data_IF_569857098409
#
_entry.id   IF_569857098409
#
_cell.length_a   1.000
_cell.length_b   1.000
_cell.length_c   1.000
_cell.angle_alpha   90.00
_cell.angle_beta   90.00
_cell.angle_gamma   90.00
#
_symmetry.space_group_name_H-M   'P 1'
#
loop_
_entity.id
_entity.type
_entity.pdbx_description
1 polymer ?
#
# COMPACT_ATOMS: atom_id res chain seq x y z
N UNK A 1 18.34 -17.81 -10.75
CA UNK A 1 17.27 -17.11 -11.33
C UNK A 1 16.54 -16.46 -10.11
N UNK A 2 15.76 -15.25 -10.79
CA UNK A 2 15.00 -14.60 -10.20
C UNK A 2 14.03 -15.45 -9.32
N UNK A 3 14.04 -15.22 -8.25
CA UNK A 3 13.01 -16.21 -7.19
C UNK A 3 11.29 -15.28 -6.87
N UNK A 4 11.77 -14.01 -7.31
CA UNK A 4 10.48 -13.00 -7.67
C UNK A 4 10.02 -12.71 -6.27
N UNK A 5 8.63 -11.69 -6.23
CA UNK A 5 8.29 -10.99 -5.12
C UNK A 5 6.92 -11.78 -4.59
N UNK A 6 6.85 -11.61 -4.17
CA UNK A 6 4.72 -11.68 -3.03
C UNK A 6 4.78 -10.44 -2.63
N UNK A 7 3.72 -10.12 -3.28
CA UNK A 7 2.77 -8.63 -2.82
C UNK A 7 1.71 -9.49 -2.08
N UNK A 8 1.83 -9.20 -0.41
CA UNK A 8 0.70 -9.80 0.49
C UNK A 8 0.01 -8.59 1.30
N UNK A 9 -1.24 -8.95 1.92
CA UNK A 9 -2.26 -8.01 2.42
C UNK A 9 -3.39 -7.71 1.85
N UNK A 10 -3.39 -6.41 1.75
CA UNK A 10 -5.10 -5.96 1.07
C UNK A 10 -5.27 -5.94 -0.51
N UNK A 11 -6.39 -7.05 -0.74
CA UNK A 11 -7.33 -7.22 -1.88
C UNK A 11 -8.65 -6.69 -1.95
N UNK A 12 -8.35 -5.65 -2.62
CA UNK A 12 -9.98 -4.46 -2.53
C UNK A 12 -10.62 -4.27 -3.60
N UNK A 13 -12.13 -4.63 -4.09
CA UNK A 13 -12.70 -3.71 -4.68
C UNK A 13 -13.17 -2.48 -4.81
N UNK A 14 -12.66 -1.38 -5.79
CA UNK A 14 -13.38 -0.15 -5.27
C UNK A 14 -14.28 -0.04 -6.76
N UNK A 15 -15.51 0.17 -5.96
CA UNK A 15 -16.22 0.81 -6.66
C UNK A 15 -16.56 2.81 -7.20
N UNK A 16 -17.00 3.04 -8.01
CA UNK A 16 -16.72 4.34 -8.19
C UNK A 16 -18.38 4.78 -8.63
N UNK A 17 -19.24 5.50 -7.72
CA UNK A 17 -20.43 6.24 -7.98
C UNK A 17 -20.17 7.64 -8.31
N UNK A 18 -20.50 8.04 -9.18
CA UNK A 18 -20.68 9.20 -9.69
C UNK A 18 -21.72 10.06 -9.20
N UNK A 19 -21.96 10.60 -8.13
CA UNK A 19 -22.91 11.70 -8.23
C UNK A 19 -23.06 13.06 -8.45
N UNK A 20 -24.34 13.46 -8.62
CA UNK A 20 -24.58 14.63 -9.15
C UNK A 20 -23.96 16.06 -8.01
N UNK A 21 -24.59 15.47 -6.57
CA UNK A 21 -23.65 16.69 -5.59
C UNK A 21 -23.54 16.02 -4.11
N UNK A 22 -22.51 16.58 -3.44
CA UNK A 22 -22.53 15.91 -2.24
C UNK A 22 -23.67 16.42 -1.13
N UNK A 23 -24.88 15.32 -0.69
CA UNK A 23 -26.10 15.71 0.01
C UNK A 23 -25.93 15.94 1.09
N UNK A 24 -26.29 17.20 1.86
CA UNK A 24 -25.67 17.24 3.35
C UNK A 24 -27.13 16.00 3.85
N UNK A 25 -26.97 15.68 5.28
CA UNK A 25 -27.74 14.86 6.31
C UNK A 25 -29.09 14.97 6.46
N UNK A 26 -29.65 13.13 5.50
CA UNK A 26 -30.98 13.18 5.19
C UNK A 26 -31.43 13.73 4.17
N UNK A 27 -31.06 14.53 3.22
CA UNK A 27 -30.96 14.97 1.71
C UNK A 27 -30.13 13.34 0.86
N UNK A 28 -31.08 13.42 -0.06
CA UNK A 28 -31.09 12.30 -1.14
C UNK A 28 -30.48 13.08 -2.22
N UNK A 29 -28.98 12.25 -3.15
CA UNK A 29 -28.57 12.54 -4.28
C UNK A 29 -28.79 11.66 -5.08
N UNK A 30 -28.72 11.68 -6.69
CA UNK A 30 -28.66 10.86 -7.77
C UNK A 30 -27.03 10.28 -7.96
N UNK A 31 -27.04 9.01 -7.92
CA UNK A 31 -26.25 8.05 -8.61
C UNK A 31 -26.16 8.05 -10.10
N UNK A 32 -25.22 8.84 -11.13
CA UNK A 32 -25.63 9.39 -12.10
C UNK A 32 -25.07 7.45 -13.04
N UNK A 33 -25.01 7.73 -13.96
CA UNK A 33 -24.59 6.41 -15.09
C UNK A 33 -22.89 6.61 -14.73
N UNK A 34 -22.11 5.42 -15.33
CA UNK A 34 -20.78 5.21 -15.30
C UNK A 34 -20.22 4.43 -13.92
N UNK A 35 -21.11 3.94 -13.15
CA UNK A 35 -20.19 3.10 -12.14
C UNK A 35 -19.21 2.52 -13.00
N UNK A 36 -17.99 2.32 -12.19
CA UNK A 36 -17.20 1.70 -12.01
C UNK A 36 -16.38 0.92 -11.37
N UNK A 37 -16.18 -0.36 -11.48
CA UNK A 37 -15.52 -1.15 -10.88
C UNK A 37 -13.90 -1.42 -11.22
N UNK A 38 -13.21 -1.56 -9.98
CA UNK A 38 -11.44 -1.52 -10.41
C UNK A 38 -11.20 -2.09 -9.09
N UNK A 39 -9.90 -3.14 -9.82
CA UNK A 39 -9.63 -3.72 -8.33
C UNK A 39 -8.57 -2.76 -7.86
N UNK A 40 -8.10 -2.81 -6.92
CA UNK A 40 -7.36 -1.95 -5.67
C UNK A 40 -6.70 -2.37 -4.61
N UNK A 41 -6.24 -1.91 -3.32
CA UNK A 41 -5.48 -2.50 -2.40
C UNK A 41 -4.14 -2.18 -2.77
N UNK A 42 -3.05 -2.57 -2.01
CA UNK A 42 -1.60 -2.48 -2.21
C UNK A 42 -1.55 -3.97 -2.95
N UNK A 43 -1.90 -5.19 -2.59
CA UNK A 43 -1.44 -6.74 -3.34
C UNK A 43 -1.85 -6.34 -4.62
N UNK A 44 -2.93 -5.48 -4.98
CA UNK A 44 -3.70 -5.94 -6.38
C UNK A 44 -2.53 -4.75 -7.30
N UNK A 45 -2.87 -3.83 -7.04
CA UNK A 45 -2.11 -2.38 -7.48
C UNK A 45 -0.81 -2.54 -7.70
N UNK A 46 -0.23 -2.89 -6.53
CA UNK A 46 1.97 -3.03 -6.95
C UNK A 46 2.06 -4.37 -7.24
N UNK A 47 1.64 -5.83 -7.64
CA UNK A 47 1.23 -6.91 -8.21
C UNK A 47 0.95 -6.77 -9.72
N UNK A 48 0.46 -5.77 -10.24
CA UNK A 48 -0.37 -5.14 -11.52
C UNK A 48 1.01 -4.03 -12.00
N UNK A 49 1.39 -3.56 -11.30
CA UNK A 49 2.50 -2.66 -11.95
C UNK A 49 3.78 -3.50 -11.97
N UNK A 50 4.55 -4.24 -10.85
CA UNK A 50 5.59 -4.84 -11.49
C UNK A 50 5.00 -6.10 -12.67
N UNK A 51 3.62 -6.66 -12.74
CA UNK A 51 3.89 -7.87 -14.11
C UNK A 51 3.46 -7.01 -15.39
N UNK A 52 3.26 -6.16 -15.56
CA UNK A 52 3.85 -4.88 -16.65
C UNK A 52 4.82 -4.21 -16.60
N UNK A 53 5.51 -4.01 -15.63
CA UNK A 53 6.49 -3.53 -16.10
C UNK A 53 7.72 -4.72 -16.49
N UNK A 54 7.83 -5.95 -15.46
CA UNK A 54 8.34 -7.25 -15.95
C UNK A 54 7.64 -8.51 -16.55
N UNK A 55 6.83 -8.60 -17.64
CA UNK A 55 5.98 -9.88 -17.51
C UNK A 55 6.87 -11.67 -17.42
N UNK A 56 8.23 -11.37 -16.76
CA UNK A 56 9.36 -12.43 -16.86
C UNK A 56 8.84 -12.52 -15.16
N UNK A 57 9.45 -11.17 -14.69
CA UNK A 57 9.24 -11.57 -12.79
C UNK A 57 8.28 -12.28 -12.46
N UNK A 58 8.43 -13.58 -11.76
CA UNK A 58 8.02 -14.21 -10.95
C UNK A 58 6.82 -13.68 -9.67
N UNK A 59 5.58 -13.63 -9.57
CA UNK A 59 5.28 -12.95 -8.45
C UNK A 59 4.24 -13.76 -8.01
N UNK A 60 4.01 -13.86 -6.75
CA UNK A 60 2.85 -14.29 -5.82
C UNK A 60 1.67 -13.14 -4.83
N UNK A 61 0.82 -13.57 -5.39
CA UNK A 61 -0.15 -12.84 -4.82
C UNK A 61 -0.34 -13.41 -3.07
N UNK A 62 -0.53 -12.67 -2.00
CA UNK A 62 -1.14 -13.45 -0.93
C UNK A 62 -2.27 -12.65 -0.31
N UNK A 63 -3.19 -13.33 -0.22
CA UNK A 63 -4.49 -12.12 0.74
C UNK A 63 -5.55 -12.85 0.29
N UNK A 64 -7.02 -11.97 0.81
CA UNK A 64 -8.01 -12.76 1.07
C UNK A 64 -9.11 -11.75 0.20
N UNK A 65 -9.80 -12.93 -0.92
CA UNK A 65 -10.65 -12.93 -1.69
C UNK A 65 -11.91 -13.37 -1.39
N UNK A 66 -13.07 -12.79 -1.14
CA UNK A 66 -14.42 -13.53 -0.72
C UNK A 66 -15.13 -14.17 -1.04
N UNK A 67 -16.17 -15.13 -0.87
CA UNK A 67 -17.18 -15.74 -1.52
C UNK A 67 -18.24 -15.54 -2.17
N UNK A 68 -18.16 -14.51 -3.25
CA UNK A 68 -19.00 -13.31 -3.39
C UNK A 68 -18.83 -12.45 -4.78
N UNK A 69 -19.31 -12.10 -5.66
CA UNK A 69 -18.78 -11.84 -6.96
C UNK A 69 -17.50 -10.58 -6.89
N UNK A 70 -17.56 -9.65 -5.98
CA UNK A 70 -16.19 -8.86 -6.13
C UNK A 70 -15.14 -9.93 -5.55
N UNK A 71 -14.87 -10.88 -4.84
CA UNK A 71 -14.08 -11.95 -5.22
C UNK A 71 -13.33 -12.30 -6.17
N UNK A 72 -14.77 -12.80 -6.96
CA UNK A 72 -14.74 -13.53 -8.54
C UNK A 72 -13.52 -12.21 -9.33
N UNK A 73 -14.29 -11.28 -9.24
CA UNK A 73 -14.06 -10.31 -10.02
C UNK A 73 -12.19 -9.81 -9.75
N UNK A 74 -11.83 -10.02 -8.74
CA UNK A 74 -10.78 -9.69 -8.01
C UNK A 74 -9.81 -11.09 -8.90
N UNK A 75 -9.82 -11.88 -8.36
CA UNK A 75 -9.46 -13.37 -9.12
C UNK A 75 -9.21 -13.42 -10.70
N UNK A 76 -10.19 -12.69 -11.16
CA UNK A 76 -10.32 -12.42 -12.91
C UNK A 76 -9.41 -11.54 -13.53
N UNK A 77 -9.41 -10.44 -12.83
CA UNK A 77 -8.40 -9.23 -12.92
C UNK A 77 -7.05 -9.62 -13.01
N UNK A 78 -6.63 -10.18 -11.53
CA UNK A 78 -5.23 -10.18 -11.53
C UNK A 78 -5.04 -11.68 -12.26
N UNK A 79 -5.68 -12.91 -12.47
CA UNK A 79 -5.41 -13.84 -13.25
C UNK A 79 -5.27 -13.84 -15.02
N UNK A 80 -5.50 -12.04 -15.43
CA UNK A 80 -4.96 -11.62 -16.54
C UNK A 80 -3.53 -11.87 -16.85
N UNK A 81 -2.47 -11.92 -15.90
CA UNK A 81 -1.27 -11.81 -15.70
C UNK A 81 -0.76 -13.05 -15.28
N UNK A 82 -0.06 -13.53 -16.77
CA UNK A 82 0.60 -15.02 -16.62
C UNK A 82 1.52 -15.15 -15.65
N UNK A 83 2.57 -14.05 -15.33
CA UNK A 83 3.12 -14.28 -14.09
C UNK A 83 2.77 -14.22 -13.51
N UNK A 84 1.95 -13.99 -12.36
CA UNK A 84 1.06 -13.99 -10.93
C UNK A 84 0.61 -15.10 -10.38
N UNK A 85 1.57 -15.62 -9.60
CA UNK A 85 0.51 -16.72 -8.69
C UNK A 85 -0.59 -16.21 -7.99
N UNK A 86 -1.96 -16.92 -8.09
CA UNK A 86 -2.83 -16.49 -7.19
C UNK A 86 -3.03 -18.06 -5.92
N UNK A 87 -2.33 -18.56 -6.29
CA UNK A 87 -2.33 -19.82 -5.22
C UNK A 87 -2.19 -19.55 -3.53
N UNK A 88 -1.58 -18.26 -3.38
CA UNK A 88 -2.24 -18.19 -1.78
C UNK A 88 -3.21 -17.30 -1.58
N UNK A 89 -3.74 -16.48 -2.76
CA UNK A 89 -4.79 -16.08 -2.39
C UNK A 89 -5.77 -17.09 -1.68
N UNK A 90 -6.54 -17.11 -0.72
CA UNK A 90 -7.57 -18.00 0.13
C UNK A 90 -9.04 -16.76 -0.58
N UNK A 91 -10.19 -17.99 -0.15
CA UNK A 91 -11.62 -17.52 -0.50
C UNK A 91 -11.64 -17.37 1.17
N UNK A 92 -12.54 -16.50 1.61
CA UNK A 92 -12.65 -15.96 2.87
C UNK A 92 -13.62 -14.62 3.05
N UNK A 93 -14.55 -15.60 3.90
CA UNK A 93 -15.73 -14.19 4.21
C UNK A 93 -16.27 -13.36 2.88
N UNK A 94 -16.55 -11.76 3.60
CA UNK A 94 -17.05 -10.92 1.97
C UNK A 94 -15.89 -10.29 1.56
N UNK A 95 -15.72 -10.17 1.00
CA UNK A 95 -15.02 -9.14 -0.18
C UNK A 95 -14.37 -7.86 0.43
N UNK A 96 -13.22 -7.87 1.01
CA UNK A 96 -13.66 -5.96 1.36
C UNK A 96 -13.65 -4.85 -0.03
N UNK A 97 -14.22 -4.30 0.13
CA UNK A 97 -14.20 -2.66 -0.97
C UNK A 97 -14.12 -1.79 -0.27
N UNK A 98 -14.06 -0.43 -1.47
CA UNK A 98 -14.41 0.68 -0.97
C UNK A 98 -15.35 1.38 -1.84
N UNK A 99 -16.62 2.11 -1.60
CA UNK A 99 -17.60 2.79 -2.18
C UNK A 99 -16.55 4.16 -2.38
N UNK A 100 -16.12 4.40 -3.22
CA UNK A 100 -15.92 5.89 -3.94
C UNK A 100 -17.04 7.02 -4.48
N UNK A 101 -17.47 7.73 -3.45
CA UNK A 101 -18.37 8.74 -4.15
C UNK A 101 -17.61 9.64 -4.71
N UNK A 102 -17.87 9.82 -5.97
CA UNK A 102 -17.31 11.24 -7.07
C UNK A 102 -17.84 12.11 -7.47
N UNK A 103 -17.91 12.79 -6.98
CA UNK A 103 -18.59 14.30 -7.26
C UNK A 103 -18.39 14.78 -8.89
N UNK A 104 -19.31 14.99 -9.55
CA UNK A 104 -19.58 15.50 -11.10
C UNK A 104 -19.16 16.87 -11.26
N UNK A 105 -19.90 17.39 -10.45
CA UNK A 105 -19.01 19.10 -10.25
C UNK A 105 -17.75 19.39 -9.86
N UNK A 106 -16.85 19.00 -8.51
CA UNK A 106 -16.28 19.30 -8.30
C UNK A 106 -14.88 18.63 -8.29
N UNK A 107 -15.13 17.20 -8.61
CA UNK A 107 -14.44 16.05 -9.26
C UNK A 107 -13.59 15.53 -8.11
N UNK A 108 -14.47 16.26 -6.85
CA UNK A 108 -13.66 15.32 -5.28
C UNK A 108 -14.35 14.13 -5.09
N UNK A 109 -13.55 13.46 -4.42
CA UNK A 109 -14.02 12.12 -4.00
C UNK A 109 -13.88 11.89 -2.41
N UNK A 110 -14.92 10.86 -2.20
CA UNK A 110 -15.24 10.63 -0.72
C UNK A 110 -14.63 8.96 -0.35
N UNK A 111 -14.46 8.46 0.27
CA UNK A 111 -14.18 6.71 0.42
C UNK A 111 -14.70 6.14 1.43
N UNK A 112 -15.51 5.31 1.27
CA UNK A 112 -16.19 4.15 2.31
C UNK A 112 -16.18 3.26 2.12
N UNK A 113 -14.96 3.04 3.14
CA UNK A 113 -14.42 1.73 2.91
C UNK A 113 -15.21 0.20 4.38
N UNK A 114 -14.89 -0.78 3.49
CA UNK A 114 -15.73 -2.27 4.09
C UNK A 114 -14.35 -3.03 4.28
N UNK A 115 -13.96 -3.38 5.66
CA UNK A 115 -12.73 -3.91 5.90
C UNK A 115 -12.53 -5.25 5.20
N UNK A 116 -13.81 -6.49 5.20
CA UNK A 116 -14.30 -7.15 4.67
C UNK A 116 -13.29 -8.15 5.51
N UNK A 117 -13.20 -9.30 4.67
CA UNK A 117 -12.16 -10.54 4.96
C UNK A 117 -10.76 -9.93 5.16
N UNK A 118 -10.30 -8.74 4.75
CA UNK A 118 -8.15 -8.09 5.01
C UNK A 118 -8.50 -7.97 6.40
N UNK A 119 -9.62 -7.75 7.37
CA UNK A 119 -9.46 -7.35 8.50
C UNK A 119 -9.16 -8.74 9.15
N UNK A 120 -9.12 -9.73 9.13
CA UNK A 120 -8.52 -11.10 9.45
C UNK A 120 -7.13 -11.88 8.74
N UNK A 121 -6.69 -11.21 7.94
CA UNK A 121 -5.44 -11.77 7.39
C UNK A 121 -4.11 -11.57 7.86
N UNK A 122 -3.68 -12.60 8.55
CA UNK A 122 -2.44 -12.64 9.39
C UNK A 122 -1.53 -13.63 8.98
N UNK A 123 0.03 -13.71 9.56
CA UNK A 123 0.85 -14.41 9.49
C UNK A 123 0.75 -16.34 8.94
N UNK A 124 -0.94 -16.62 9.60
CA UNK A 124 -1.07 -17.94 9.93
C UNK A 124 -1.33 -18.68 8.44
N UNK A 125 -1.78 -17.45 7.27
CA UNK A 125 -2.59 -17.07 5.99
C UNK A 125 -1.80 -17.73 5.10
N UNK A 126 -0.19 -17.41 5.12
CA UNK A 126 0.56 -17.74 4.66
C UNK A 126 1.04 -19.02 4.44
N UNK A 127 1.44 -19.64 3.13
CA UNK A 127 2.29 -21.09 3.39
C UNK A 127 3.74 -21.00 3.02
N UNK A 128 4.54 -20.38 4.16
CA UNK A 128 6.27 -20.39 4.32
C UNK A 128 6.32 -21.59 3.96
N UNK A 129 6.52 -22.73 3.71
CA UNK A 129 7.15 -24.03 3.40
C UNK A 129 6.92 -23.92 1.74
N UNK A 130 5.84 -22.97 1.33
CA UNK A 130 5.70 -22.61 -0.04
C UNK A 130 6.21 -21.93 -0.85
N UNK A 131 6.40 -20.87 -0.16
CA UNK A 131 6.77 -19.48 -0.42
C UNK A 131 8.24 -19.20 -0.63
N UNK A 132 8.54 -19.34 -2.16
CA UNK A 132 10.06 -19.42 -2.43
C UNK A 132 10.31 -18.16 -2.92
N UNK A 133 10.81 -16.62 -2.18
CA UNK A 133 10.73 -15.57 -3.33
C UNK A 133 11.76 -14.85 -2.04
N UNK A 134 12.45 -14.05 -3.24
CA UNK A 134 13.65 -13.01 -3.08
C UNK A 134 13.24 -12.01 -1.83
N UNK A 135 12.02 -11.26 -2.29
CA UNK A 135 11.27 -10.21 -1.86
C UNK A 135 9.62 -10.35 -1.56
N UNK A 136 9.80 -10.06 0.53
CA UNK A 136 8.30 -10.27 0.46
C UNK A 136 7.74 -8.72 1.00
N UNK A 137 7.05 -8.19 0.40
CA UNK A 137 6.32 -7.45 0.45
C UNK A 137 5.01 -6.88 1.10
N UNK A 138 4.85 -5.98 1.83
CA UNK A 138 3.45 -6.04 2.56
C UNK A 138 2.88 -4.62 2.44
N UNK A 139 1.90 -4.38 2.08
CA UNK A 139 1.07 -2.57 2.02
C UNK A 139 0.38 -3.00 2.63
N UNK A 140 -0.04 -0.72 2.99
CA UNK A 140 -0.79 -0.75 3.41
C UNK A 140 -0.87 -0.91 5.09
N UNK A 141 0.10 -1.00 5.94
CA UNK A 141 0.24 -1.39 7.27
C UNK A 141 -0.93 0.21 7.66
N UNK A 142 -1.52 -0.18 8.69
CA UNK A 142 -2.82 0.39 9.70
C UNK A 142 -4.77 0.13 8.84
N UNK A 143 -4.07 -0.86 7.68
CA UNK A 143 -5.33 -0.73 7.09
C UNK A 143 -5.85 -2.32 7.13
N UNK A 144 -4.78 -3.16 7.89
CA UNK A 144 -4.77 -4.95 8.07
C UNK A 144 -5.21 -4.97 9.37
N UNK A 145 -5.97 -5.36 9.93
CA UNK A 145 -6.85 -4.87 11.46
C UNK A 145 -5.88 -6.17 12.69
N UNK A 146 -6.24 -7.25 11.94
CA UNK A 146 -5.37 -8.07 12.70
C UNK A 146 -3.87 -8.22 12.61
N UNK A 147 -3.10 -7.71 11.74
CA UNK A 147 -1.87 -7.14 11.49
C UNK A 147 -1.62 -6.10 12.54
N UNK A 148 -2.16 -5.23 12.84
CA UNK A 148 -2.25 -4.14 13.37
C UNK A 148 -2.48 -3.86 14.70
N UNK A 149 -3.11 -5.56 15.53
CA UNK A 149 -2.94 -6.14 16.66
C UNK A 149 -1.20 -5.56 17.61
N UNK A 150 -1.43 -5.05 18.75
CA UNK A 150 -0.23 -5.56 19.45
C UNK A 150 0.09 -6.39 19.82
N UNK A 151 1.40 -7.44 19.76
CA UNK A 151 1.98 -7.99 19.73
C UNK A 151 3.37 -7.77 20.94
N UNK A 152 3.29 -8.71 21.91
CA UNK A 152 4.39 -8.54 23.23
C UNK A 152 5.66 -8.34 22.92
N UNK A 153 6.16 -9.34 21.91
CA UNK A 153 7.78 -9.19 21.89
C UNK A 153 7.89 -8.56 20.42
N UNK A 154 6.69 -8.38 19.56
CA UNK A 154 7.34 -7.76 18.42
C UNK A 154 6.77 -6.05 18.55
N UNK A 155 6.11 -6.16 19.02
CA UNK A 155 5.23 -5.08 19.46
C UNK A 155 3.80 -4.75 18.56
N UNK A 156 3.68 -5.07 17.87
CA UNK A 156 3.15 -5.69 16.57
C UNK A 156 2.88 -6.97 15.49
N UNK A 157 1.58 -7.71 15.66
CA UNK A 157 1.80 -8.60 14.71
C UNK A 157 2.57 -8.81 12.94
N UNK A 158 1.84 -7.19 12.98
CA UNK A 158 2.77 -6.92 11.57
C UNK A 158 4.61 -6.80 11.77
N UNK A 159 5.14 -6.44 12.47
CA UNK A 159 6.30 -6.74 13.31
C UNK A 159 6.75 -8.51 13.16
N UNK A 160 6.23 -9.09 13.78
CA UNK A 160 6.06 -9.99 13.90
C UNK A 160 6.11 -10.97 12.66
N UNK A 161 5.48 -10.64 11.50
CA UNK A 161 5.27 -11.41 10.64
C UNK A 161 6.29 -10.96 9.22
N UNK A 162 6.73 -9.41 9.42
CA UNK A 162 8.11 -9.22 8.70
C UNK A 162 9.25 -9.76 9.56
N UNK A 163 9.54 -9.88 10.73
CA UNK A 163 10.36 -11.04 10.97
C UNK A 163 10.34 -12.32 10.80
N UNK A 164 9.63 -13.17 10.06
CA UNK A 164 8.98 -14.57 10.08
C UNK A 164 9.50 -14.34 8.77
N UNK A 165 9.48 -13.67 7.60
CA UNK A 165 9.80 -13.37 6.38
C UNK A 165 11.38 -13.15 6.15
N UNK A 166 11.76 -12.36 7.32
CA UNK A 166 13.44 -11.82 7.03
C UNK A 166 14.02 -13.91 7.90
N UNK A 167 13.23 -14.37 8.48
CA UNK A 167 13.96 -16.04 9.40
C UNK A 167 13.67 -16.87 8.17
N UNK A 168 12.59 -16.67 7.12
CA UNK A 168 12.39 -17.08 6.26
C UNK A 168 13.58 -16.98 4.77
N UNK A 169 14.37 -16.21 5.29
CA UNK A 169 15.55 -15.76 4.32
C UNK A 169 15.10 -14.95 3.04
N UNK A 170 13.93 -14.34 2.96
CA UNK A 170 12.99 -13.25 2.19
C UNK A 170 14.31 -11.70 2.74
N UNK A 171 14.24 -10.72 1.62
CA UNK A 171 14.26 -9.57 2.01
C UNK A 171 12.32 -8.94 2.42
N UNK A 172 12.39 -7.81 3.24
CA UNK A 172 10.90 -7.69 3.52
C UNK A 172 11.19 -5.93 2.80
N UNK A 173 9.97 -6.08 2.46
CA UNK A 173 9.05 -4.43 1.83
C UNK A 173 7.99 -4.13 2.39
N UNK A 174 7.80 -2.76 2.82
CA UNK A 174 6.51 -2.02 3.30
C UNK A 174 6.39 -0.87 2.67
N UNK A 175 4.87 -0.61 2.34
CA UNK A 175 4.02 0.25 2.47
C UNK A 175 2.99 1.12 3.19
N UNK A 176 2.79 1.79 3.72
CA UNK A 176 1.66 2.17 4.52
C UNK A 176 0.14 2.78 3.26
N UNK A 177 -0.54 3.06 4.54
CA UNK A 177 -1.91 4.29 3.87
C UNK A 177 -1.23 5.67 4.96
N UNK A 178 -2.00 6.36 3.57
CA UNK A 178 -1.93 7.94 4.59
C UNK A 178 -3.33 8.18 5.23
N UNK A 179 -3.27 7.65 6.42
CA UNK A 179 -4.33 8.09 7.87
C UNK A 179 -4.26 9.02 8.70
N UNK A 180 -5.37 9.89 8.68
CA UNK A 180 -5.51 10.92 9.67
C UNK A 180 -5.57 10.43 11.23
N UNK A 181 -4.14 10.39 11.85
CA UNK A 181 -4.44 10.12 13.43
C UNK A 181 -3.11 9.87 14.26
N UNK A 182 -3.23 9.92 15.40
CA UNK A 182 -1.69 9.13 15.99
C UNK A 182 -1.16 7.63 16.05
N UNK A 183 -2.13 6.95 15.07
CA UNK A 183 -1.39 5.59 15.05
C UNK A 183 -0.35 5.45 14.43
N UNK A 184 0.46 6.10 13.73
CA UNK A 184 1.46 5.65 12.93
C UNK A 184 2.67 5.34 13.74
N UNK A 185 3.19 6.28 14.43
CA UNK A 185 4.56 5.84 15.49
C UNK A 185 4.33 4.57 15.94
N UNK A 186 3.10 4.21 16.36
CA UNK A 186 2.80 2.99 16.98
C UNK A 186 2.58 1.79 16.50
N UNK A 187 2.34 2.27 15.50
CA UNK A 187 1.98 0.61 14.22
C UNK A 187 3.12 0.65 13.43
N UNK A 188 3.70 1.68 12.78
CA UNK A 188 4.91 1.64 12.14
C UNK A 188 6.36 1.74 12.32
N UNK A 189 6.36 1.89 13.51
CA UNK A 189 7.69 1.74 14.36
C UNK A 189 8.12 0.45 14.46
N UNK A 190 7.27 -0.42 15.60
CA UNK A 190 7.65 -1.74 15.54
C UNK A 190 8.07 -2.72 14.16
N UNK A 191 7.24 -2.46 12.79
CA UNK A 191 7.30 -3.24 11.84
C UNK A 191 8.55 -2.11 11.04
N UNK A 192 9.01 -1.09 11.43
CA UNK A 192 10.80 -0.88 10.45
C UNK A 192 11.77 -1.48 11.05
N UNK A 193 11.94 -2.27 12.22
CA UNK A 193 12.93 -2.91 12.66
C UNK A 193 12.95 -4.27 12.05
N UNK A 194 12.17 -5.09 11.44
CA UNK A 194 11.92 -5.78 10.62
C UNK A 194 11.95 -5.40 9.01
N UNK A 195 12.27 -4.44 8.46
CA UNK A 195 12.23 -4.19 7.38
C UNK A 195 13.25 -3.68 6.08
N UNK A 196 13.85 -4.25 5.14
CA UNK A 196 14.86 -3.75 4.42
C UNK A 196 14.38 -2.86 3.46
N UNK A 197 13.42 -2.83 3.04
CA UNK A 197 13.16 -1.18 2.16
C UNK A 197 11.94 -0.81 2.17
N UNK A 198 11.66 0.55 2.52
CA UNK A 198 10.95 1.09 3.01
C UNK A 198 10.50 2.01 1.98
N UNK A 199 9.19 2.19 1.41
CA UNK A 199 8.88 3.10 -0.32
C UNK A 199 7.31 3.87 0.63
N UNK A 200 7.83 5.20 0.70
CA UNK A 200 6.62 5.93 1.92
C UNK A 200 6.39 7.32 1.42
N UNK A 201 5.36 8.01 1.61
CA UNK A 201 5.21 9.27 0.57
C UNK A 201 5.53 10.59 2.05
N UNK A 202 5.39 11.61 1.91
CA UNK A 202 6.06 12.89 3.03
C UNK A 202 5.18 12.78 3.61
N UNK A 203 4.05 12.55 3.96
CA UNK A 203 3.44 12.98 4.66
C UNK A 203 3.26 11.33 5.29
N UNK A 204 3.23 10.34 5.58
CA UNK A 204 3.60 8.72 5.90
C UNK A 204 4.84 9.24 6.85
N UNK A 205 6.18 9.46 5.92
CA UNK A 205 7.34 9.65 6.47
C UNK A 205 7.69 10.78 7.83
N UNK A 206 6.44 11.88 7.89
CA UNK A 206 6.43 12.77 8.26
C UNK A 206 5.77 12.36 10.34
N UNK A 207 4.58 11.47 9.91
CA UNK A 207 3.98 11.16 10.66
C UNK A 207 4.88 9.82 11.28
N UNK A 208 6.03 9.09 10.62
CA UNK A 208 6.45 8.21 11.17
C UNK A 208 7.37 8.41 11.88
N UNK A 209 8.15 9.77 11.43
CA UNK A 209 9.94 10.14 12.06
C UNK A 209 9.60 11.18 12.56
N UNK A 210 8.18 12.14 12.69
CA UNK A 210 8.25 13.20 13.19
C UNK A 210 8.74 14.24 12.89
N UNK A 211 9.77 14.22 11.45
CA UNK A 211 10.27 15.07 10.83
C UNK A 211 9.37 15.86 9.69
N UNK A 212 9.22 17.54 10.01
CA UNK A 212 8.28 18.38 9.06
C UNK A 212 8.76 17.89 7.58
N UNK A 213 8.15 17.58 6.64
CA UNK A 213 8.05 17.48 5.40
C UNK A 213 7.33 18.00 4.69
N UNK A 214 5.99 18.68 4.94
CA UNK A 214 4.71 19.12 4.60
C UNK A 214 4.37 20.21 5.52
N UNK A 215 4.35 21.41 5.03
CA UNK A 215 4.18 22.18 6.63
C UNK A 215 2.40 22.45 6.18
N UNK A 216 1.35 22.73 6.68
CA UNK A 216 0.09 23.51 6.89
C UNK A 216 -0.09 23.99 5.81
N UNK A 217 0.35 25.16 5.09
CA UNK A 217 0.63 26.02 4.08
C UNK A 217 0.73 24.99 2.85
N UNK A 218 0.71 23.80 2.52
CA UNK A 218 1.13 22.98 1.44
C UNK A 218 3.03 22.78 1.05
N UNK A 219 3.35 23.67 1.86
CA UNK A 219 4.97 23.81 1.31
C UNK A 219 6.00 22.65 1.76
N UNK A 220 6.78 21.48 0.75
CA UNK A 220 7.68 20.95 0.77
C UNK A 220 9.03 21.42 1.16
N UNK A 221 8.91 20.99 2.29
CA UNK A 221 10.60 21.32 3.26
C UNK A 221 11.71 19.90 2.84
N UNK A 222 12.41 20.06 1.29
CA UNK A 222 13.11 19.48 0.50
C UNK A 222 14.12 19.22 1.52
N UNK A 223 14.71 20.47 2.25
CA UNK A 223 15.84 20.26 3.09
C UNK A 223 15.93 19.22 3.98
N UNK A 224 14.82 19.10 4.39
CA UNK A 224 14.39 18.18 5.92
C UNK A 224 14.39 16.47 5.05
N UNK A 225 14.47 16.16 4.22
CA UNK A 225 14.54 15.15 3.60
C UNK A 225 15.28 14.07 4.16
N UNK A 226 17.05 14.57 3.50
CA UNK A 226 17.65 13.68 4.68
C UNK A 226 17.55 13.47 5.74
N UNK A 227 17.41 14.52 6.68
CA UNK A 227 17.03 14.02 8.22
C UNK A 227 16.05 12.67 8.18
N UNK A 228 15.17 12.91 7.52
CA UNK A 228 13.69 12.30 7.17
C UNK A 228 14.47 10.64 6.93
N UNK A 229 14.90 10.43 5.83
CA UNK A 229 15.25 8.94 5.65
C UNK A 229 16.43 8.71 6.62
N UNK A 230 17.24 9.31 6.83
CA UNK A 230 17.91 8.96 8.09
C UNK A 230 17.25 8.48 9.75
N UNK A 231 16.42 9.49 9.84
CA UNK A 231 15.17 8.86 10.78
C UNK A 231 14.89 7.42 10.75
N UNK A 232 14.39 7.31 9.34
CA UNK A 232 13.91 5.53 8.71
C UNK A 232 15.02 4.57 9.34
N UNK A 233 16.28 5.16 8.99
CA UNK A 233 17.13 4.01 8.94
C UNK A 233 17.20 3.85 10.58
N UNK A 234 17.89 4.85 11.41
CA UNK A 234 17.42 4.68 12.95
C UNK A 234 16.09 3.80 13.87
N UNK A 235 15.19 3.55 13.04
CA UNK A 235 14.00 3.74 13.50
C UNK A 235 14.42 2.01 12.91
N UNK A 236 14.97 1.77 12.22
CA UNK A 236 15.11 0.02 12.02
C UNK A 236 15.21 -0.17 10.27
N UNK A 237 14.97 0.62 9.58
CA UNK A 237 14.90 0.49 8.06
C UNK A 237 16.68 -0.52 7.82
N UNK A 238 16.78 -1.15 7.03
CA UNK A 238 18.08 -2.13 6.85
C UNK A 238 18.86 -1.60 5.59
N UNK A 239 18.10 -1.68 4.51
CA UNK A 239 18.58 -1.62 3.30
C UNK A 239 18.46 -0.34 2.36
N UNK A 240 16.91 0.18 1.70
CA UNK A 240 17.04 1.63 1.44
C UNK A 240 15.69 1.75 2.08
N UNK A 241 15.63 3.35 2.28
CA UNK A 241 14.46 4.07 2.76
C UNK A 241 13.93 5.38 1.61
N UNK A 242 12.95 5.40 1.09
CA UNK A 242 12.29 6.01 0.06
C UNK A 242 11.70 6.57 0.64
N UNK A 243 11.15 8.07 -0.25
CA UNK A 243 10.60 9.06 0.32
C UNK A 243 9.88 9.60 -1.17
N UNK A 244 8.91 9.51 -1.31
CA UNK A 244 8.02 10.03 -2.71
C UNK A 244 6.92 11.27 -2.88
N UNK A 245 7.11 12.21 -3.39
CA UNK A 245 6.11 13.24 -3.58
C UNK A 245 5.70 13.88 -4.99
N UNK A 246 5.06 14.57 -5.26
CA UNK A 246 5.00 14.89 -6.32
C UNK A 246 5.77 15.71 -6.99
N UNK A 247 7.08 16.52 -6.47
CA UNK A 247 7.65 17.11 -6.94
C UNK A 247 9.31 16.87 -6.93
N UNK A 248 9.66 15.75 -5.70
CA UNK A 248 10.49 14.78 -5.46
C UNK A 248 10.13 13.32 -5.36
N UNK A 249 11.15 12.48 -5.48
CA UNK A 249 11.50 11.50 -4.96
C UNK A 249 13.43 11.32 -4.62
N UNK A 250 13.11 10.63 -3.47
CA UNK A 250 14.43 11.02 -2.16
C UNK A 250 14.98 9.68 -1.81
N UNK A 251 16.11 9.12 -1.69
CA UNK A 251 16.32 7.94 -1.59
C UNK A 251 17.61 8.03 -0.77
N UNK A 252 17.72 6.69 0.61
CA UNK A 252 19.10 6.59 1.42
C UNK A 252 19.21 5.09 1.09
N UNK A 253 20.60 4.62 1.11
CA UNK A 253 21.03 3.40 0.82
C UNK A 253 21.08 3.13 2.30
N UNK A 254 21.75 1.50 2.80
CA UNK A 254 22.27 0.93 4.08
C UNK A 254 23.44 1.90 4.28
N UNK A 255 24.75 2.73 3.94
CA UNK A 255 25.37 3.03 3.23
C UNK A 255 25.69 4.88 3.62
N UNK A 256 24.27 4.80 4.07
CA UNK A 256 24.12 6.29 4.44
C UNK A 256 24.31 7.57 3.04
N UNK A 257 24.08 6.98 1.86
CA UNK A 257 24.10 7.50 0.94
C UNK A 257 22.88 8.10 -0.05
N UNK A 258 22.69 8.93 -0.01
CA UNK A 258 21.72 10.18 -0.05
C UNK A 258 21.59 10.40 -1.64
N UNK A 259 20.22 10.02 -2.25
CA UNK A 259 19.55 10.02 -3.79
C UNK A 259 18.66 11.15 -3.87
N UNK A 260 18.34 12.11 -5.02
CA UNK A 260 17.50 12.62 -5.16
C UNK A 260 17.01 12.81 -6.61
N UNK A 261 15.72 12.69 -7.31
CA UNK A 261 15.49 13.01 -8.69
C UNK A 261 14.28 14.06 -8.79
N UNK A 262 14.36 15.08 -9.13
CA UNK A 262 13.23 15.92 -9.56
C UNK A 262 11.88 15.20 -10.39
N UNK A 263 10.48 15.28 -10.01
CA UNK A 263 9.90 14.79 -10.83
C UNK A 263 9.62 15.30 -12.44
N UNK A 264 9.06 14.19 -13.25
CA UNK A 264 8.82 14.62 -14.92
C UNK A 264 8.12 15.89 -14.85
N UNK A 265 8.49 17.09 -15.49
CA UNK A 265 7.49 18.15 -15.98
C UNK A 265 6.97 17.47 -17.23
N UNK A 266 5.54 17.33 -16.64
CA UNK A 266 4.59 16.55 -17.35
C UNK A 266 3.62 17.82 -18.07
N UNK A 267 3.35 17.48 -19.56
CA UNK A 267 2.40 18.76 -19.82
C UNK A 267 1.45 19.03 -19.33
N UNK A 268 0.36 20.32 -19.33
CA UNK A 268 -0.70 20.34 -18.50
C UNK A 268 -1.78 19.60 -19.10
N UNK A 269 -2.60 18.62 -18.51
CA UNK A 269 -3.53 17.52 -18.45
C UNK A 269 -3.20 16.24 -19.21
N UNK A 270 -1.88 16.27 -18.97
CA UNK A 270 -1.19 14.69 -19.10
C UNK A 270 -1.56 13.67 -17.99
N UNK A 271 -1.72 14.27 -16.98
CA UNK A 271 -1.64 13.40 -15.64
C UNK A 271 -3.67 13.63 -15.72
N UNK A 272 -4.31 12.00 -15.76
CA UNK A 272 -5.58 11.74 -16.06
C UNK A 272 -6.07 11.51 -14.43
N UNK A 273 -4.94 10.93 -13.52
CA UNK A 273 -5.63 10.67 -12.20
C UNK A 273 -4.21 10.52 -11.30
N UNK A 274 -4.13 10.34 -10.32
CA UNK A 274 -3.56 9.63 -9.09
C UNK A 274 -3.48 8.94 -7.88
N UNK A 275 -4.85 8.08 -8.59
CA UNK A 275 -5.12 6.95 -7.51
C UNK A 275 -3.80 6.21 -7.90
N UNK A 276 -3.09 4.82 -6.75
CA UNK A 276 -2.28 3.59 -7.00
C UNK A 276 -1.16 4.57 -7.59
N UNK A 277 -0.70 5.83 -7.57
CA UNK A 277 0.74 6.36 -8.06
C UNK A 277 1.91 6.13 -6.71
N UNK A 278 1.12 5.97 -5.78
CA UNK A 278 2.08 5.69 -4.87
C UNK A 278 2.43 3.94 -4.81
N UNK A 279 1.90 3.23 -4.69
CA UNK A 279 1.59 1.59 -5.06
C UNK A 279 2.61 1.30 -6.57
N UNK A 280 2.60 2.73 -7.71
CA UNK A 280 3.73 2.23 -8.76
C UNK A 280 4.75 2.88 -8.55
N UNK A 281 4.78 3.25 -7.31
CA UNK A 281 6.20 4.07 -7.19
C UNK A 281 6.94 3.06 -6.45
#
# INVERSE_FOLDING_TARGET
MKKGICCAGNMIVDITYPIETWPKQNELTHITEGIKQSTGGSVCNTISDLARLDPQLPLVASGFAGHDAEGDFVLQEMGKYKNIDLSMVKRNGRTSFTAVMSNNQTKERTFFQHAGANAYYGEDDIDWDKLDVDIFHIGYILLLPHLDEPDAEYGTKMARLLHRAQKAGMKTSIDVVSEAGERFARLVTPALKYTDYCIINELETQQTTGVLLRGEDGVLHVENMKAALQKLHELGVAKWAVIHCPEIGCGMDENGNYYEFESLKLPKGYIKGTVGAGDAF
#
